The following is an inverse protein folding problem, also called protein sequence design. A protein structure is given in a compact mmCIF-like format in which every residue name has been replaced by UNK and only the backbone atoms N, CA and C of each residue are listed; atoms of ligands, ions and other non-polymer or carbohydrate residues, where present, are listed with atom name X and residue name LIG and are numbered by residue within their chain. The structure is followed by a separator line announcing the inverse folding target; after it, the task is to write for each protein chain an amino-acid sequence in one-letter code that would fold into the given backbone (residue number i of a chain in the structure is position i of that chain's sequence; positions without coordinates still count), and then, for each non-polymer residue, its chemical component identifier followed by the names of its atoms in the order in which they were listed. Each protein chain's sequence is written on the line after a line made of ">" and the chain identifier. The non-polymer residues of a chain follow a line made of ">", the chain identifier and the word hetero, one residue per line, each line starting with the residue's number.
data_IF_861111690756
#
_entry.id   IF_861111690756
#
_cell.length_a   1.000
_cell.length_b   1.000
_cell.length_c   1.000
_cell.angle_alpha   90.00
_cell.angle_beta   90.00
_cell.angle_gamma   90.00
#
_symmetry.space_group_name_H-M   'P 1'
#
loop_
_entity.id
_entity.type
_entity.pdbx_description
1 polymer ?
#
# COMPACT_ATOMS: atom_id res chain seq x y z
N UNK A 1 -16.69 22.52 -4.32
CA UNK A 1 -17.60 21.21 -4.27
C UNK A 1 -17.82 20.83 -2.35
N UNK A 2 -18.75 20.02 -2.06
CA UNK A 2 -18.32 19.24 -1.00
C UNK A 2 -18.09 18.22 -1.58
N UNK A 3 -17.70 17.05 -0.84
CA UNK A 3 -16.80 15.98 -1.13
C UNK A 3 -16.92 15.02 0.07
N UNK A 4 -17.23 14.32 -0.37
CA UNK A 4 -17.78 12.98 0.72
C UNK A 4 -16.25 11.71 0.37
N UNK A 5 -15.35 11.37 1.30
CA UNK A 5 -14.51 10.25 0.86
C UNK A 5 -15.17 9.22 1.82
N UNK A 6 -15.26 8.16 1.03
CA UNK A 6 -16.27 6.80 1.82
C UNK A 6 -14.67 5.74 1.95
N UNK A 7 -14.12 5.58 3.45
CA UNK A 7 -13.11 5.05 3.85
C UNK A 7 -12.06 5.83 4.61
N UNK A 8 -11.29 5.30 5.43
CA UNK A 8 -10.07 6.17 6.00
C UNK A 8 -9.07 5.44 5.92
N UNK A 9 -8.77 4.50 4.80
CA UNK A 9 -7.44 3.66 4.66
C UNK A 9 -6.64 4.90 3.67
N UNK A 10 -5.17 4.10 3.57
CA UNK A 10 -4.00 5.62 2.63
C UNK A 10 -5.39 5.61 1.37
N UNK A 11 -5.90 5.11 0.49
CA UNK A 11 -5.94 5.47 -0.47
C UNK A 11 -7.20 6.78 -0.23
N UNK A 12 -8.35 6.72 0.97
CA UNK A 12 -9.29 7.68 1.25
C UNK A 12 -8.82 8.82 1.60
N UNK A 13 -7.72 8.58 2.60
CA UNK A 13 -6.83 9.62 3.33
C UNK A 13 -6.05 10.45 2.19
N UNK A 14 -5.65 9.89 1.20
CA UNK A 14 -4.26 10.58 0.26
C UNK A 14 -5.48 11.30 -0.64
N UNK A 15 -6.69 10.36 -1.30
CA UNK A 15 -7.90 11.60 -2.03
C UNK A 15 -8.13 12.70 -0.61
N UNK A 16 -8.28 12.41 0.16
CA UNK A 16 -9.15 13.16 1.05
C UNK A 16 -7.90 14.99 1.04
N UNK A 17 -6.85 14.67 1.21
CA UNK A 17 -5.72 15.35 1.11
C UNK A 17 -5.63 16.35 -0.31
N UNK A 18 -5.69 15.75 -1.36
CA UNK A 18 -5.81 15.96 -2.87
C UNK A 18 -6.60 17.01 -2.88
N UNK A 19 -8.35 16.39 -2.82
CA UNK A 19 -9.39 17.17 -2.77
C UNK A 19 -9.04 18.49 -2.01
N UNK A 20 -8.74 18.33 -0.59
CA UNK A 20 -8.72 19.74 0.01
C UNK A 20 -7.28 20.47 -0.16
N UNK A 21 -6.21 20.13 -1.27
CA UNK A 21 -5.13 20.91 -2.34
C UNK A 21 -6.10 21.43 -3.28
N UNK A 22 -7.23 21.03 -3.71
CA UNK A 22 -7.73 21.67 -4.87
C UNK A 22 -9.30 22.30 -4.14
N UNK A 23 -9.02 22.93 -2.72
CA UNK A 23 -10.14 23.94 -2.98
C UNK A 23 -11.16 22.76 -2.37
N UNK A 24 -11.54 22.26 -2.32
CA UNK A 24 -12.94 21.10 -2.31
C UNK A 24 -13.26 21.21 -0.50
N UNK A 25 -14.26 21.15 0.11
CA UNK A 25 -14.91 20.84 1.53
C UNK A 25 -14.64 19.24 1.27
N UNK A 26 -14.50 19.00 2.63
CA UNK A 26 -14.19 17.39 2.27
C UNK A 26 -14.37 16.90 3.85
N UNK A 27 -15.04 15.96 3.83
CA UNK A 27 -15.82 15.00 5.24
C UNK A 27 -15.68 13.31 4.95
N UNK A 28 -14.42 12.90 5.25
CA UNK A 28 -14.45 11.88 5.42
C UNK A 28 -15.32 10.60 6.65
N UNK A 29 -16.33 9.84 5.82
CA UNK A 29 -16.91 8.75 6.38
C UNK A 29 -16.36 7.02 6.44
N UNK A 30 -15.91 6.74 7.68
CA UNK A 30 -15.70 5.17 7.79
C UNK A 30 -16.48 4.66 8.89
N UNK A 31 -16.34 3.16 8.73
CA UNK A 31 -16.83 2.27 9.94
C UNK A 31 -15.67 2.16 11.12
N UNK A 32 -14.22 2.59 10.55
CA UNK A 32 -13.02 2.46 11.10
C UNK A 32 -12.17 3.15 10.69
N UNK A 33 -11.44 3.42 11.97
CA UNK A 33 -10.14 4.66 11.36
C UNK A 33 -8.80 4.00 12.12
N UNK A 34 -7.11 4.19 11.81
CA UNK A 34 -6.16 3.93 12.13
C UNK A 34 -6.60 3.84 13.27
N UNK A 35 -5.68 2.82 14.60
CA UNK A 35 -4.98 1.51 13.90
C UNK A 35 -5.94 0.60 13.13
N UNK A 36 -7.24 0.21 13.45
CA UNK A 36 -7.96 -0.58 12.82
C UNK A 36 -8.06 -0.56 11.48
N UNK A 37 -7.49 -0.32 10.64
CA UNK A 37 -7.90 -0.18 8.99
C UNK A 37 -6.68 -1.08 8.53
N UNK A 38 -7.17 -1.81 7.56
CA UNK A 38 -5.92 -2.61 6.57
C UNK A 38 -4.90 -1.88 6.32
N UNK A 39 -4.68 -0.79 5.90
CA UNK A 39 -3.72 0.07 5.74
C UNK A 39 -2.77 -0.04 7.13
N UNK A 40 -2.61 0.01 8.10
CA UNK A 40 -1.88 -0.10 9.50
C UNK A 40 -0.99 -1.53 9.36
N UNK A 41 -1.46 -2.42 8.22
CA UNK A 41 -0.98 -3.62 8.53
C UNK A 41 0.30 -3.79 7.62
N UNK A 42 0.04 -2.80 6.43
CA UNK A 42 0.88 -3.00 5.83
C UNK A 42 2.60 -2.55 6.08
N UNK A 43 3.35 -3.30 5.61
CA UNK A 43 4.97 -3.12 5.70
C UNK A 43 5.61 -2.19 5.71
N UNK A 44 5.45 -1.15 4.99
CA UNK A 44 5.36 -0.90 3.53
C UNK A 44 6.49 -0.07 2.88
N UNK A 45 6.37 -1.05 1.90
CA UNK A 45 7.44 -0.01 0.85
C UNK A 45 6.95 0.12 -0.55
N UNK A 46 7.27 1.44 -1.31
CA UNK A 46 7.40 1.65 -2.55
C UNK A 46 7.09 0.62 -3.51
N UNK A 47 6.68 -0.29 -4.00
CA UNK A 47 7.40 -1.14 -5.16
C UNK A 47 6.12 -1.48 -5.78
N UNK A 48 5.84 -1.96 -7.32
CA UNK A 48 4.97 -1.71 -7.96
C UNK A 48 4.98 -3.21 -7.97
N UNK A 49 4.13 -4.16 -6.94
CA UNK A 49 3.62 -5.48 -6.96
C UNK A 49 2.64 -5.77 -7.77
N UNK A 50 2.53 -6.61 -8.72
CA UNK A 50 1.20 -7.28 -9.10
C UNK A 50 -0.15 -5.90 -9.10
N UNK A 51 0.58 -5.25 -9.84
CA UNK A 51 -0.27 -3.91 -10.08
C UNK A 51 -1.44 -4.13 -12.02
N UNK A 52 -1.87 -3.80 -11.69
CA UNK A 52 -3.00 -3.65 -13.35
C UNK A 52 -3.80 -2.60 -12.87
N UNK A 53 -3.82 -1.71 -14.17
CA UNK A 53 -3.36 -2.13 -15.54
C UNK A 53 -2.07 -1.05 -15.64
N UNK A 54 -1.42 -1.87 -16.25
CA UNK A 54 0.10 -1.24 -16.01
C UNK A 54 0.16 0.09 -16.54
N UNK A 55 -0.47 0.30 -18.20
CA UNK A 55 -0.72 1.54 -18.40
C UNK A 55 -1.20 2.72 -17.45
N UNK A 56 -1.64 2.27 -16.41
CA UNK A 56 -2.31 3.16 -15.74
C UNK A 56 -1.39 3.43 -14.08
N UNK A 57 -1.44 1.77 -13.78
CA UNK A 57 -0.34 1.61 -12.62
C UNK A 57 0.73 2.13 -12.41
N UNK A 58 1.72 2.30 -13.45
CA UNK A 58 3.04 2.91 -13.49
C UNK A 58 3.33 4.18 -13.10
N UNK A 59 2.28 4.65 -14.05
CA UNK A 59 2.23 6.29 -13.52
C UNK A 59 1.40 6.64 -12.49
N UNK A 60 0.90 6.17 -11.87
CA UNK A 60 0.16 6.42 -10.31
C UNK A 60 1.55 5.83 -9.33
N UNK A 61 2.09 5.23 -9.84
CA UNK A 61 3.44 4.42 -8.95
C UNK A 61 4.05 5.48 -9.07
N UNK A 62 4.86 5.77 -10.04
CA UNK A 62 5.82 7.21 -9.92
C UNK A 62 5.02 8.19 -9.54
N UNK A 63 3.97 8.85 -10.00
CA UNK A 63 4.04 9.86 -9.18
C UNK A 63 3.80 9.91 -7.53
N UNK A 64 3.33 8.60 -7.24
CA UNK A 64 3.08 8.73 -5.71
C UNK A 64 4.91 8.17 -4.99
N UNK A 65 6.17 7.85 -5.87
CA UNK A 65 6.92 7.81 -5.32
C UNK A 65 7.69 9.15 -4.92
N UNK A 66 7.32 9.74 -6.19
CA UNK A 66 7.73 11.47 -6.15
C UNK A 66 7.38 12.55 -4.95
N UNK A 67 5.81 11.78 -4.43
CA UNK A 67 5.20 12.43 -3.24
C UNK A 67 6.16 11.97 -1.99
N UNK A 68 6.32 10.43 -1.63
CA UNK A 68 6.68 9.86 -0.81
C UNK A 68 8.46 10.05 -0.32
N UNK A 69 9.33 10.45 -1.71
CA UNK A 69 10.26 10.74 -1.70
C UNK A 69 10.60 12.51 -1.03
N UNK A 70 9.61 13.29 -1.45
CA UNK A 70 9.53 14.82 -1.25
C UNK A 70 9.30 14.70 0.58
N UNK A 71 7.84 13.71 1.23
CA UNK A 71 8.08 13.20 2.32
C UNK A 71 8.69 13.25 3.73
N UNK A 72 9.79 12.24 2.64
CA UNK A 72 11.26 11.77 3.48
C UNK A 72 12.39 12.51 3.76
N UNK A 73 12.21 13.91 2.55
CA UNK A 73 12.87 14.90 2.54
C UNK A 73 12.57 16.00 3.91
N UNK A 74 11.56 16.29 3.58
CA UNK A 74 10.80 17.72 4.05
C UNK A 74 9.66 17.61 5.76
N UNK A 75 8.80 16.24 5.52
CA UNK A 75 8.18 15.95 6.50
C UNK A 75 8.36 14.40 7.58
N UNK A 76 10.02 14.83 7.91
CA UNK A 76 10.40 13.52 8.55
C UNK A 76 9.29 12.39 9.38
N UNK A 77 8.11 13.54 10.29
CA UNK A 77 7.30 13.46 11.17
C UNK A 77 6.38 12.00 10.58
N UNK A 78 6.18 12.13 9.26
CA UNK A 78 4.98 11.33 8.20
C UNK A 78 5.82 10.34 8.41
N UNK A 79 6.37 9.56 9.01
CA UNK A 79 7.13 8.05 9.06
C UNK A 79 7.72 7.74 7.87
N UNK A 80 7.77 8.67 6.87
CA UNK A 80 8.58 8.00 5.26
C UNK A 80 9.77 8.31 5.52
N UNK A 81 10.45 6.91 5.22
CA UNK A 81 12.33 7.21 5.32
C UNK A 81 12.30 6.34 3.67
N UNK A 82 13.50 6.80 3.19
CA UNK A 82 14.47 6.33 2.12
C UNK A 82 14.71 4.91 2.71
N UNK A 83 15.22 3.74 1.79
CA UNK A 83 15.74 2.74 2.17
C UNK A 83 16.03 2.22 0.90
N UNK A 84 17.16 1.26 1.28
CA UNK A 84 18.13 0.73 0.22
C UNK A 84 17.06 -1.15 0.33
N UNK A 85 16.99 -1.31 -0.78
CA UNK A 85 16.37 -2.56 -0.96
C UNK A 85 17.29 -3.65 -2.13
N UNK A 86 17.14 -5.07 -2.03
CA UNK A 86 17.90 -5.88 -3.49
C UNK A 86 17.11 -6.63 -3.60
N UNK A 87 16.15 -6.82 -4.99
CA UNK A 87 15.73 -8.13 -5.55
C UNK A 87 16.75 -9.18 -6.10
N UNK A 88 16.29 -10.14 -5.59
CA UNK A 88 16.96 -11.22 -5.69
C UNK A 88 16.15 -12.28 -6.88
N UNK A 89 16.31 -12.94 -8.40
CA UNK A 89 15.51 -13.61 -8.71
C UNK A 89 16.13 -15.11 -9.70
N UNK A 90 15.13 -15.67 -9.92
CA UNK A 90 15.89 -17.14 -10.19
C UNK A 90 16.11 -16.98 -11.94
N UNK A 91 15.64 -15.90 -12.13
CA UNK A 91 16.19 -15.82 -14.10
C UNK A 91 16.28 -14.65 -14.25
N UNK A 92 17.04 -14.62 -15.38
CA UNK A 92 17.43 -13.21 -15.83
C UNK A 92 16.04 -12.30 -16.65
N UNK A 93 15.71 -11.41 -16.28
CA UNK A 93 14.24 -10.90 -16.80
C UNK A 93 15.06 -9.55 -17.29
N UNK A 94 13.82 -8.69 -17.90
CA UNK A 94 14.00 -7.59 -18.39
C UNK A 94 13.70 -7.06 -16.98
N UNK A 95 14.56 -5.31 -17.24
CA UNK A 95 14.48 -4.02 -15.87
C UNK A 95 13.01 -3.89 -16.21
N UNK A 96 12.71 -3.60 -14.58
CA UNK A 96 11.70 -2.63 -14.52
C UNK A 96 11.37 -1.57 -15.39
N UNK A 97 10.24 -1.13 -16.02
CA UNK A 97 10.27 0.05 -16.56
C UNK A 97 10.54 1.19 -15.75
N UNK A 98 10.29 1.35 -14.21
CA UNK A 98 10.46 2.57 -13.46
C UNK A 98 11.13 2.43 -12.83
N UNK A 99 12.64 1.94 -13.54
CA UNK A 99 14.26 2.06 -13.13
C UNK A 99 14.42 3.41 -13.01
N UNK A 100 14.50 4.00 -14.48
CA UNK A 100 14.89 5.17 -14.31
C UNK A 100 14.30 6.68 -13.79
N UNK A 101 12.73 6.34 -13.36
CA UNK A 101 11.89 7.25 -12.54
C UNK A 101 12.68 7.19 -11.40
N UNK A 102 13.29 6.51 -10.69
CA UNK A 102 13.36 6.36 -8.83
C UNK A 102 14.78 6.85 -8.76
N UNK A 103 15.15 7.22 -7.26
CA UNK A 103 16.60 8.07 -6.89
C UNK A 103 17.64 7.13 -7.57
N UNK A 104 17.84 5.73 -7.24
CA UNK A 104 18.61 5.01 -7.38
C UNK A 104 18.33 3.70 -7.92
N UNK A 105 19.18 2.76 -8.91
CA UNK A 105 18.44 1.76 -9.42
C UNK A 105 20.30 1.57 -10.06
N UNK A 106 20.40 -0.32 -9.58
CA UNK A 106 21.58 -1.22 -10.37
C UNK A 106 21.40 -2.35 -10.29
N UNK A 107 21.75 -2.95 -11.22
CA UNK A 107 21.99 -4.11 -11.69
C UNK A 107 23.18 -5.05 -10.34
N UNK A 108 22.52 -5.70 -9.56
CA UNK A 108 23.70 -6.34 -8.69
C UNK A 108 25.24 -7.22 -9.40
N UNK A 109 26.03 -7.07 -9.39
CA UNK A 109 27.40 -8.37 -9.37
C UNK A 109 27.29 -9.97 -9.17
N UNK A 110 27.53 -10.32 -9.82
CA UNK A 110 27.48 -11.71 -9.37
C UNK A 110 27.88 -12.16 -8.08
N UNK A 111 28.67 -11.40 -7.18
CA UNK A 111 29.03 -11.89 -6.48
C UNK A 111 28.45 -11.37 -5.16
N UNK A 112 27.26 -10.41 -5.30
CA UNK A 112 26.45 -10.18 -4.50
C UNK A 112 25.28 -10.51 -4.75
N UNK A 113 24.98 -11.86 -5.20
CA UNK A 113 23.59 -12.36 -5.89
C UNK A 113 24.00 -13.93 -4.87
N UNK A 114 22.88 -13.60 -3.78
CA UNK A 114 22.55 -14.98 -3.03
C UNK A 114 22.23 -16.35 -3.29
N UNK A 115 23.32 -17.39 -2.97
CA UNK A 115 23.08 -18.71 -3.32
C UNK A 115 21.80 -19.19 -3.32
N UNK A 116 21.47 -19.49 -4.94
CA UNK A 116 20.10 -20.02 -5.40
C UNK A 116 19.33 -19.04 -6.24
N UNK A 117 19.79 -17.59 -6.17
CA UNK A 117 19.15 -16.76 -7.35
C UNK A 117 20.39 -16.75 -8.30
N UNK A 118 19.95 -16.25 -9.28
CA UNK A 118 20.92 -15.76 -10.73
C UNK A 118 21.47 -14.33 -10.95
N UNK A 119 20.23 -13.32 -10.71
CA UNK A 119 20.06 -12.22 -11.20
C UNK A 119 19.34 -11.06 -9.86
N UNK A 120 19.57 -9.70 -10.19
CA UNK A 120 18.73 -8.91 -8.95
C UNK A 120 19.37 -7.92 -9.75
N UNK A 121 19.07 -6.60 -8.44
CA UNK A 121 19.33 -5.35 -8.41
C UNK A 121 18.73 -4.68 -7.37
N UNK A 122 19.56 -4.00 -7.26
CA UNK A 122 19.76 -2.53 -5.74
C UNK A 122 18.76 -1.60 -6.18
N UNK A 123 18.03 -0.80 -5.39
CA UNK A 123 16.92 -0.11 -5.57
C UNK A 123 17.03 1.05 -4.39
N UNK A 124 16.43 2.02 -4.80
CA UNK A 124 16.44 2.62 -3.53
C UNK A 124 14.67 3.76 -3.63
N UNK A 125 13.70 2.86 -2.55
CA UNK A 125 12.59 3.49 -2.36
C UNK A 125 12.12 4.08 -0.63
N UNK A 126 11.11 4.74 -0.91
CA UNK A 126 10.41 4.88 0.29
C UNK A 126 9.98 3.46 1.22
N UNK A 127 10.27 3.78 2.31
CA UNK A 127 9.51 2.93 3.30
C UNK A 127 8.76 3.31 4.14
N UNK A 128 7.55 2.98 4.84
CA UNK A 128 6.32 3.47 5.43
C UNK A 128 6.03 2.99 6.44
N UNK A 129 6.27 4.16 7.33
CA UNK A 129 6.27 3.28 8.83
C UNK A 129 4.79 3.76 9.19
N UNK A 130 3.71 2.61 8.90
CA UNK A 130 2.41 3.03 9.01
C UNK A 130 1.62 3.21 9.91
N UNK A 131 1.93 2.95 11.70
CA UNK A 131 1.78 3.19 12.10
C UNK A 131 1.95 5.20 12.72
N UNK A 132 2.85 5.78 12.08
CA UNK A 132 3.15 7.09 11.83
C UNK A 132 2.62 7.59 11.10
N UNK A 133 2.43 6.83 9.76
CA UNK A 133 1.81 7.71 8.27
C UNK A 133 0.39 8.13 8.61
N UNK A 134 -0.09 6.41 8.82
CA UNK A 134 -1.83 7.31 9.37
C UNK A 134 -2.13 7.87 9.81
N UNK A 135 -1.87 7.93 11.25
CA UNK A 135 -1.85 9.38 12.13
C UNK A 135 -1.76 10.49 11.44
N UNK A 136 -0.66 10.58 10.68
CA UNK A 136 -0.12 11.60 10.07
C UNK A 136 -1.10 12.52 8.84
N UNK A 137 -1.39 11.51 8.24
CA UNK A 137 -2.32 11.63 7.45
C UNK A 137 -3.26 12.06 8.11
N UNK A 138 -3.86 11.42 8.81
CA UNK A 138 -5.46 12.42 9.48
C UNK A 138 -5.17 13.84 9.59
N UNK A 139 -4.04 13.68 10.49
CA UNK A 139 -3.51 14.98 11.02
C UNK A 139 -3.48 16.18 9.87
N UNK A 140 -2.73 15.77 9.21
CA UNK A 140 -2.58 16.68 7.54
C UNK A 140 -4.28 17.07 6.84
N UNK A 141 -5.01 16.06 6.63
CA UNK A 141 -6.45 16.32 6.94
C UNK A 141 -7.32 17.67 7.68
N UNK A 142 -7.42 16.77 8.32
CA UNK A 142 -7.73 17.79 9.87
C UNK A 142 -7.44 19.26 9.54
N UNK A 143 -5.70 19.43 9.62
CA UNK A 143 -5.25 20.72 9.19
C UNK A 143 -5.60 21.68 8.38
N UNK A 144 -5.84 21.23 7.31
CA UNK A 144 -6.39 21.03 6.21
C UNK A 144 -8.08 21.80 5.62
N UNK A 145 -8.87 21.32 7.20
CA UNK A 145 -10.35 21.78 7.22
C UNK A 145 -10.94 20.64 7.24
N UNK A 146 -10.42 19.56 6.96
CA UNK A 146 -11.08 18.07 6.22
C UNK A 146 -11.89 17.84 8.03
N UNK A 147 -13.17 17.28 7.92
CA UNK A 147 -13.51 16.54 8.85
C UNK A 147 -13.99 14.94 8.97
N UNK A 148 -14.28 14.48 10.05
CA UNK A 148 -14.16 12.91 9.97
C UNK A 148 -15.64 12.54 11.03
N UNK A 149 -15.87 11.70 10.17
CA UNK A 149 -17.35 11.06 11.03
C UNK A 149 -17.27 9.47 10.74
N UNK A 150 -17.57 8.82 12.11
CA UNK A 150 -17.83 7.10 12.18
C UNK A 150 -19.04 6.80 11.39
N UNK A 151 -19.12 6.25 10.59
CA UNK A 151 -20.76 5.82 10.12
C UNK A 151 -19.95 4.62 8.79
N UNK A 152 -21.04 3.76 9.31
CA UNK A 152 -20.66 2.63 7.92
C UNK A 152 -21.61 3.11 7.28
N UNK A 153 -21.16 2.94 5.73
CA UNK A 153 -22.02 3.25 3.95
C UNK A 153 -22.70 1.92 3.87
N UNK A 154 -23.77 1.74 3.80
CA UNK A 154 -23.85 0.61 2.83
C UNK A 154 -24.95 0.32 1.86
N UNK A 155 -25.06 2.24 1.34
CA UNK A 155 -25.65 2.67 -0.45
C UNK A 155 -24.72 4.05 -0.07
N UNK A 156 -24.12 4.17 -1.16
CA UNK A 156 -23.42 5.04 -1.84
C UNK A 156 -24.50 6.13 -2.77
N UNK A 157 -25.71 6.30 -2.90
CA UNK A 157 -26.74 6.75 -2.83
C UNK A 157 -26.81 7.76 -1.75
N UNK A 158 -26.73 7.71 -0.40
CA UNK A 158 -27.56 7.77 0.68
C UNK A 158 -25.92 9.12 1.34
N UNK A 159 -25.01 8.81 0.62
CA UNK A 159 -23.64 9.57 0.93
C UNK A 159 -23.93 10.89 0.90
N UNK A 160 -23.94 11.72 2.07
CA UNK A 160 -24.35 13.38 1.61
C UNK A 160 -22.94 13.84 0.73
N UNK A 161 -23.21 15.08 0.18
CA UNK A 161 -22.48 15.81 -0.44
C UNK A 161 -22.77 15.88 -2.04
N UNK A 162 -21.83 16.46 -2.92
CA UNK A 162 -22.09 16.79 -4.04
C UNK A 162 -21.14 15.59 -4.71
N UNK A 163 -20.05 15.31 -4.25
CA UNK A 163 -19.27 14.00 -5.16
C UNK A 163 -19.07 13.09 -3.92
N UNK A 164 -19.01 11.62 -4.00
CA UNK A 164 -18.85 10.94 -3.42
C UNK A 164 -17.48 10.03 -3.77
N UNK A 165 -16.21 9.74 -3.24
CA UNK A 165 -15.34 9.12 -3.36
C UNK A 165 -15.25 7.71 -2.62
N UNK A 166 -15.40 6.59 -3.21
CA UNK A 166 -15.62 5.30 -2.69
C UNK A 166 -13.82 4.55 -2.77
N UNK A 167 -13.78 4.65 -1.38
CA UNK A 167 -12.25 3.59 -0.87
C UNK A 167 -12.49 3.20 -0.06
N UNK A 168 -13.42 2.38 0.06
CA UNK A 168 -13.82 1.54 0.94
C UNK A 168 -13.10 -0.47 1.08
N UNK A 169 -12.23 -0.39 -0.38
CA UNK A 169 -11.44 -1.65 -0.18
C UNK A 169 -11.93 -3.14 -0.17
N UNK A 170 -11.95 -3.83 1.13
CA UNK A 170 -12.77 -4.88 0.19
C UNK A 170 -14.34 -5.04 0.78
N UNK A 171 -14.82 -3.85 1.39
CA UNK A 171 -16.11 -3.41 1.87
C UNK A 171 -16.89 -3.16 0.21
N UNK A 172 -16.08 -2.83 -1.03
CA UNK A 172 -16.80 -2.44 -2.11
C UNK A 172 -17.27 -4.20 -2.55
N UNK A 173 -16.98 -5.07 -2.41
CA UNK A 173 -17.79 -6.63 -2.77
C UNK A 173 -19.24 -5.92 -2.41
N UNK A 174 -19.26 -5.70 -1.20
CA UNK A 174 -20.92 -5.84 -0.54
C UNK A 174 -21.29 -4.35 -1.11
N UNK A 175 -20.93 -3.45 -0.63
CA UNK A 175 -21.35 -1.90 -1.51
C UNK A 175 -21.50 -2.03 -2.65
N UNK A 176 -20.77 -2.19 -3.84
CA UNK A 176 -20.86 -1.98 -4.84
C UNK A 176 -21.53 -3.29 -6.04
N UNK A 177 -21.78 -4.32 -4.97
CA UNK A 177 -21.36 -6.17 -6.15
C UNK A 177 -20.43 -6.27 -6.33
N UNK A 178 -19.43 -5.94 -5.82
CA UNK A 178 -18.07 -6.29 -7.38
C UNK A 178 -17.57 -7.85 -6.57
N UNK A 179 -18.20 -8.82 -7.26
CA UNK A 179 -17.35 -10.25 -6.93
C UNK A 179 -16.25 -9.89 -7.55
N UNK A 180 -15.51 -9.51 -8.44
CA UNK A 180 -13.79 -9.51 -8.39
C UNK A 180 -13.16 -9.46 -7.26
N UNK A 181 -13.70 -8.55 -6.20
CA UNK A 181 -12.70 -7.88 -5.16
C UNK A 181 -12.38 -9.21 -3.69
N UNK A 182 -11.41 -9.66 -3.64
CA UNK A 182 -11.14 -10.60 -2.84
C UNK A 182 -9.94 -10.56 -1.76
N UNK A 183 -10.41 -11.10 -0.49
CA UNK A 183 -9.09 -10.94 0.13
C UNK A 183 -7.82 -11.50 -0.24
N UNK A 184 -6.85 -10.70 -0.06
CA UNK A 184 -5.44 -11.74 -0.29
C UNK A 184 -4.36 -11.59 1.52
N UNK A 185 -4.99 -12.82 1.96
CA UNK A 185 -4.64 -12.55 3.16
C UNK A 185 -2.95 -12.61 3.21
N UNK A 186 -2.43 -11.80 4.10
CA UNK A 186 -1.18 -11.72 4.50
C UNK A 186 -0.60 -11.61 5.43
N UNK A 187 0.43 -12.42 5.90
CA UNK A 187 1.06 -11.98 7.04
C UNK A 187 2.15 -12.08 7.42
N UNK A 188 2.71 -11.11 8.52
CA UNK A 188 4.04 -10.78 8.76
C UNK A 188 4.68 -10.62 9.84
N UNK A 189 5.39 -11.01 10.01
CA UNK A 189 6.49 -11.44 11.64
C UNK A 189 7.03 -9.79 11.77
N UNK A 190 7.55 -9.32 12.89
CA UNK A 190 7.89 -8.36 13.57
C UNK A 190 9.32 -8.61 14.23
N UNK A 191 10.61 -8.30 13.71
CA UNK A 191 11.99 -8.93 14.13
C UNK A 191 12.50 -7.62 14.76
N UNK A 192 13.09 -7.72 15.82
CA UNK A 192 13.98 -6.86 16.29
C UNK A 192 15.32 -6.52 16.25
N UNK A 193 15.51 -7.16 14.71
CA UNK A 193 16.74 -6.88 14.30
C UNK A 193 16.62 -6.38 13.19
N UNK A 194 18.18 -5.15 13.04
CA UNK A 194 18.20 -4.51 11.41
C UNK A 194 19.08 -5.29 10.36
N UNK A 195 18.60 -5.49 9.40
CA UNK A 195 19.47 -6.24 8.01
C UNK A 195 20.24 -4.77 7.57
N UNK A 196 20.08 -3.99 7.89
CA UNK A 196 20.86 -2.78 6.80
C UNK A 196 20.12 -2.47 5.78
N UNK A 197 19.75 -3.52 4.79
CA UNK A 197 19.33 -2.76 3.64
C UNK A 197 17.95 -4.29 3.46
N UNK A 198 16.87 -3.81 2.89
CA UNK A 198 16.12 -4.73 2.30
C UNK A 198 16.35 -5.59 1.93
N UNK A 199 15.23 -7.02 1.65
CA UNK A 199 15.85 -8.16 1.17
C UNK A 199 14.43 -8.63 0.37
N UNK A 200 14.19 -8.83 -1.04
CA UNK A 200 13.16 -9.07 -1.83
C UNK A 200 13.29 -10.41 -2.56
N UNK A 201 12.53 -11.09 -2.55
CA UNK A 201 12.15 -12.01 -3.61
C UNK A 201 10.12 -11.89 -3.78
N UNK A 202 10.12 -11.51 -4.86
CA UNK A 202 8.91 -11.25 -5.02
C UNK A 202 8.00 -12.58 -6.12
N UNK A 203 8.61 -13.84 -5.83
CA UNK A 203 8.03 -14.99 -6.50
C UNK A 203 7.09 -15.33 -5.44
N UNK A 204 5.56 -15.79 -6.18
CA UNK A 204 4.66 -16.26 -5.81
C UNK A 204 4.57 -16.77 -4.82
N UNK A 205 5.36 -18.10 -5.11
CA UNK A 205 5.58 -19.40 -4.28
C UNK A 205 7.21 -19.24 -2.91
N UNK A 206 7.74 -18.32 -3.12
CA UNK A 206 8.86 -17.73 -2.32
C UNK A 206 8.47 -16.55 -1.69
N UNK A 207 7.55 -15.57 -1.77
CA UNK A 207 7.04 -14.39 -1.80
C UNK A 207 7.87 -13.98 -0.32
N UNK A 208 8.96 -13.21 -0.45
CA UNK A 208 10.03 -12.73 0.86
C UNK A 208 10.27 -11.20 0.76
N UNK A 209 9.85 -11.28 1.99
CA UNK A 209 10.32 -8.71 2.43
C UNK A 209 10.86 -9.21 3.54
N UNK A 210 12.37 -8.32 3.85
CA UNK A 210 12.57 -7.78 4.68
C UNK A 210 13.17 -6.62 4.80
N UNK A 211 11.90 -5.57 5.65
CA UNK A 211 11.59 -4.67 5.48
C UNK A 211 12.13 -3.50 6.57
N UNK A 212 13.04 -3.00 6.68
CA UNK A 212 13.56 -2.21 7.93
C UNK A 212 12.87 -0.99 7.87
N UNK A 213 12.59 -1.04 9.52
CA UNK A 213 12.01 0.34 9.43
C UNK A 213 12.76 0.52 11.02
N UNK A 214 12.18 2.05 11.45
CA UNK A 214 12.81 2.48 12.93
C UNK A 214 12.07 1.61 14.31
N UNK A 215 11.25 1.39 13.69
CA UNK A 215 11.06 0.45 14.98
C UNK A 215 11.40 -1.08 14.77
N UNK A 216 11.16 -1.56 14.03
CA UNK A 216 10.98 -3.19 13.95
C UNK A 216 11.37 -3.33 12.31
N UNK A 217 12.30 -4.72 12.11
CA UNK A 217 12.18 -5.29 10.80
C UNK A 217 10.55 -6.18 9.86
N UNK A 218 10.12 -5.73 8.91
CA UNK A 218 8.42 -6.48 9.01
C UNK A 218 9.43 -7.60 8.01
N UNK A 219 9.34 -8.48 8.40
CA UNK A 219 9.31 -9.95 7.60
C UNK A 219 8.08 -10.64 6.43
N UNK A 220 8.03 -10.62 5.43
CA UNK A 220 6.55 -11.34 5.23
C UNK A 220 7.13 -11.82 3.91
N UNK A 221 6.63 -13.09 3.01
CA UNK A 221 4.88 -12.78 3.85
C UNK A 221 4.11 -13.68 2.62
N UNK A 222 2.78 -13.87 2.96
CA UNK A 222 1.79 -14.88 2.30
C UNK A 222 0.89 -14.08 1.48
N UNK A 223 0.28 -14.39 0.39
CA UNK A 223 -0.46 -13.91 -0.61
C UNK A 223 -1.85 -14.97 -0.49
N UNK A 224 -2.19 -15.04 0.47
CA UNK A 224 -3.64 -16.65 0.20
C UNK A 224 -5.22 -15.76 -0.48
N UNK A 225 -4.97 -15.77 -1.70
CA UNK A 225 -5.62 -15.54 -2.15
C UNK A 225 -7.52 -15.95 -1.75
N UNK A 226 -7.88 -15.05 -1.32
CA UNK A 226 -9.74 -15.54 -0.88
C UNK A 226 -9.92 -16.21 0.59
N UNK A 227 -8.81 -16.25 0.82
CA UNK A 227 -8.64 -16.50 2.75
C UNK A 227 -9.15 -15.24 3.61
N UNK A 228 -9.90 -15.34 4.04
CA UNK A 228 -10.49 -14.47 4.84
C UNK A 228 -9.97 -14.48 6.70
N UNK A 229 -9.54 -15.27 6.88
CA UNK A 229 -8.59 -15.71 8.31
C UNK A 229 -7.79 -14.73 8.81
N UNK A 230 -8.17 -13.92 10.08
CA UNK A 230 -7.24 -13.23 10.70
C UNK A 230 -6.50 -13.60 11.76
N UNK A 231 -6.24 -14.76 11.92
CA UNK A 231 -5.28 -15.23 12.82
C UNK A 231 -3.99 -15.86 12.64
N UNK A 232 -3.07 -15.67 13.50
CA UNK A 232 -1.67 -16.09 13.23
C UNK A 232 -1.68 -17.04 12.63
N UNK A 233 -0.68 -17.89 12.02
CA UNK A 233 -0.54 -18.97 11.68
C UNK A 233 0.90 -19.88 11.33
N UNK A 234 0.95 -20.75 12.26
CA UNK A 234 2.45 -21.24 12.86
C UNK A 234 2.73 -21.81 11.18
N UNK A 235 2.05 -22.40 10.38
CA UNK A 235 2.68 -22.83 9.46
C UNK A 235 3.45 -21.73 8.47
N UNK A 236 2.56 -20.59 8.65
CA UNK A 236 3.17 -19.34 7.34
C UNK A 236 3.96 -18.44 8.63
N UNK A 237 4.53 -18.68 9.21
CA UNK A 237 6.07 -18.39 10.08
C UNK A 237 6.57 -19.09 9.76
N UNK A 238 6.44 -20.16 10.02
CA UNK A 238 7.38 -21.04 9.61
C UNK A 238 7.84 -20.89 8.43
N UNK A 239 7.14 -20.71 7.26
CA UNK A 239 7.63 -20.83 5.69
C UNK A 239 8.18 -19.13 5.10
N UNK A 240 7.60 -18.26 6.00
CA UNK A 240 8.16 -16.84 6.11
C UNK A 240 9.11 -16.96 6.60
N UNK A 241 9.88 -17.12 7.58
CA UNK A 241 10.90 -17.33 8.39
C UNK A 241 12.22 -18.41 7.70
N UNK A 242 11.92 -19.42 7.11
CA UNK A 242 12.96 -19.91 6.38
C UNK A 242 13.18 -19.49 5.02
N UNK A 243 11.99 -18.78 4.23
CA UNK A 243 12.02 -18.09 3.10
C UNK A 243 13.28 -16.77 3.26
N UNK A 244 12.76 -16.32 4.57
CA UNK A 244 14.38 -14.94 5.13
C UNK A 244 15.25 -15.07 5.00
N UNK A 245 15.57 -16.43 6.49
CA UNK A 245 16.74 -16.89 5.70
C UNK A 245 17.67 -17.42 4.76
N UNK A 246 17.29 -17.70 3.55
CA UNK A 246 17.20 -17.60 2.34
C UNK A 246 18.37 -16.45 1.98
N UNK A 247 17.62 -15.75 2.29
CA UNK A 247 17.90 -14.13 1.70
C UNK A 247 18.87 -13.38 3.03
N UNK A 248 18.52 -13.52 4.16
CA UNK A 248 19.36 -13.48 5.13
C UNK A 248 19.91 -13.88 6.29
N UNK A 249 21.11 -14.72 5.76
CA UNK A 249 21.55 -15.67 6.41
C UNK A 249 22.21 -15.38 7.92
N UNK A 250 21.98 -14.23 8.76
CA UNK A 250 22.05 -13.92 9.70
C UNK A 250 20.91 -13.62 10.98
N UNK A 251 19.95 -13.86 10.36
CA UNK A 251 17.84 -13.53 10.86
C UNK A 251 18.86 -14.72 12.35
N UNK A 252 18.30 -13.78 13.16
CA UNK A 252 18.35 -14.61 14.55
C UNK A 252 16.90 -14.18 14.91
N UNK A 253 15.94 -15.37 14.91
CA UNK A 253 14.76 -15.95 15.28
C UNK A 253 14.43 -15.69 16.65
N UNK A 254 15.22 -15.56 17.53
CA UNK A 254 14.94 -15.07 19.21
C UNK A 254 14.86 -13.37 19.10
N UNK A 255 15.07 -12.96 18.23
CA UNK A 255 14.82 -11.66 18.28
C UNK A 255 13.09 -11.21 17.52
N UNK A 256 12.28 -12.69 17.42
CA UNK A 256 10.98 -11.90 16.64
C UNK A 256 10.32 -11.33 18.25
N UNK A 257 9.32 -10.21 17.80
CA UNK A 257 8.78 -9.69 18.57
C UNK A 257 7.22 -9.52 18.39
N UNK A 258 6.81 -10.36 17.25
CA UNK A 258 5.24 -10.06 17.14
C UNK A 258 4.92 -10.39 15.44
N UNK A 259 3.69 -9.96 15.01
CA UNK A 259 3.25 -10.43 13.59
C UNK A 259 1.76 -9.90 13.55
N UNK A 260 1.28 -9.89 12.20
CA UNK A 260 0.40 -9.46 11.93
C UNK A 260 -0.20 -10.33 10.99
N UNK A 261 -1.91 -9.89 11.01
CA UNK A 261 -2.30 -10.59 9.22
C UNK A 261 -3.34 -9.34 8.85
N UNK A 262 -3.24 -9.08 7.69
CA UNK A 262 -3.84 -7.98 6.82
C UNK A 262 -4.37 -8.68 5.10
N UNK A 263 -5.42 -8.24 5.19
CA UNK A 263 -6.43 -9.08 4.36
C UNK A 263 -6.72 -7.89 2.89
N UNK A 264 -5.61 -8.06 1.95
CA UNK A 264 -5.17 -6.48 1.05
C UNK A 264 -6.85 -7.02 0.10
N UNK A 265 -7.06 -5.85 -0.22
CA UNK A 265 -8.13 -5.66 -1.27
C UNK A 265 -8.34 -6.26 -2.51
N UNK A 266 -7.92 -7.08 -2.83
CA UNK A 266 -7.51 -7.73 -4.45
C UNK A 266 -8.08 -7.99 -5.27
N UNK A 267 -8.19 -7.56 -6.72
CA UNK A 267 -8.56 -7.06 -8.04
C UNK A 267 -7.97 -7.56 -9.09
N UNK A 268 -8.85 -7.92 -10.41
CA UNK A 268 -8.19 -8.11 -11.50
C UNK A 268 -6.77 -6.61 -11.79
N UNK A 269 -8.10 -5.58 -11.61
CA UNK A 269 -7.40 -4.37 -11.96
C UNK A 269 -7.97 -3.20 -10.71
N UNK A 270 -7.18 -2.28 -10.48
CA UNK A 270 -7.64 -1.21 -9.78
C UNK A 270 -8.90 -0.66 -10.24
N UNK A 271 -10.20 -0.53 -9.66
CA UNK A 271 -11.13 0.16 -9.87
C UNK A 271 -10.93 1.75 -9.77
N UNK A 272 -10.31 2.68 -10.53
CA UNK A 272 -10.69 4.00 -10.92
C UNK A 272 -11.45 4.54 -11.87
N UNK A 273 -12.85 4.69 -11.39
CA UNK A 273 -13.54 5.49 -12.58
C UNK A 273 -14.79 6.44 -11.99
N UNK A 274 -15.10 7.05 -12.93
CA UNK A 274 -16.86 7.93 -12.25
C UNK A 274 -17.51 6.94 -12.99
N UNK A 275 -19.24 7.24 -11.70
CA UNK A 275 -20.59 7.08 -12.43
C UNK A 275 -20.86 7.34 -11.52
N UNK A 276 -22.51 7.65 -12.08
CA UNK A 276 -23.38 8.03 -12.02
C UNK A 276 -24.15 6.96 -10.57
N UNK A 277 -24.50 6.97 -9.53
CA UNK A 277 -25.48 6.81 -8.70
C UNK A 277 -26.46 7.44 -7.95
N UNK A 278 -27.61 7.09 -7.96
CA UNK A 278 -28.79 7.64 -7.62
C UNK A 278 -28.45 9.27 -8.02
N UNK A 279 -28.14 9.88 -8.96
CA UNK A 279 -28.20 11.12 -9.46
C UNK A 279 -26.75 11.65 -8.98
N UNK A 280 -25.96 11.23 -8.13
CA UNK A 280 -25.01 11.81 -7.49
C UNK A 280 -23.73 11.02 -8.70
N UNK A 281 -22.47 12.12 -8.67
CA UNK A 281 -21.35 11.51 -9.34
C UNK A 281 -20.72 10.56 -8.04
N UNK A 282 -20.31 9.44 -8.15
CA UNK A 282 -19.19 8.58 -7.54
C UNK A 282 -17.85 8.19 -7.89
N UNK A 283 -16.96 8.35 -7.40
CA UNK A 283 -15.61 8.55 -8.12
C UNK A 283 -15.10 7.01 -7.30
N UNK A 284 -15.25 5.84 -8.22
CA UNK A 284 -14.56 4.33 -7.26
C UNK A 284 -12.97 4.88 -7.14
N UNK A 285 -12.30 4.30 -6.16
CA UNK A 285 -10.60 3.95 -5.58
C UNK A 285 -10.43 3.03 -5.04
N UNK A 286 -10.49 2.05 -5.27
CA UNK A 286 -10.37 0.50 -4.99
C UNK A 286 -9.63 -0.97 -5.62
N UNK A 287 -9.47 -1.92 -4.91
CA UNK A 287 -8.87 -3.16 -5.64
C UNK A 287 -7.22 -2.81 -5.97
N UNK A 288 -6.71 -2.23 -4.64
CA UNK A 288 -5.49 -1.99 -5.02
C UNK A 288 -4.27 -3.32 -4.59
N UNK A 289 -4.94 -4.33 -4.55
CA UNK A 289 -4.04 -5.65 -3.60
C UNK A 289 -3.31 -5.19 -2.91
N UNK A 290 -2.06 -5.49 -3.08
CA UNK A 290 -0.38 -5.36 -2.07
C UNK A 290 0.04 -3.98 -2.65
N UNK A 291 -0.60 -3.13 -3.38
CA UNK A 291 0.13 -2.06 -4.04
C UNK A 291 -0.58 -0.38 -3.43
N UNK A 292 -1.63 -0.78 -2.44
CA UNK A 292 -2.06 0.13 -1.95
C UNK A 292 -1.45 1.77 -1.80
N UNK A 293 -0.87 1.40 -1.08
CA UNK A 293 0.48 2.47 -0.28
C UNK A 293 1.28 2.70 -1.78
N UNK A 294 1.82 1.79 -2.74
CA UNK A 294 2.02 2.48 -3.71
C UNK A 294 1.59 2.98 -4.54
N UNK A 295 0.42 2.56 -4.87
CA UNK A 295 -0.42 3.51 -5.96
C UNK A 295 -1.03 5.19 -5.44
N UNK A 296 -0.96 4.90 -3.99
CA UNK A 296 -2.00 5.72 -3.62
C UNK A 296 -1.89 7.49 -3.57
N UNK A 297 -0.79 7.96 -3.69
CA UNK A 297 -0.79 9.50 -4.01
C UNK A 297 -1.33 9.95 -5.37
N UNK A 298 -1.06 8.51 -6.52
CA UNK A 298 -1.29 9.10 -7.84
C UNK A 298 -2.32 9.13 -8.42
N UNK A 299 -2.93 7.80 -7.77
CA UNK A 299 -4.83 7.01 -7.90
C UNK A 299 -5.45 8.40 -6.99
N UNK A 300 -5.11 9.19 -5.98
CA UNK A 300 -5.78 10.43 -5.39
C UNK A 300 -5.18 12.03 -6.81
N UNK A 301 -4.00 11.79 -7.26
CA UNK A 301 -4.25 12.84 -8.14
C UNK A 301 -5.55 12.52 -9.61
N UNK A 302 -5.61 11.36 -9.73
CA UNK A 302 -6.29 10.88 -10.79
C UNK A 302 -8.06 11.38 -10.31
N UNK A 303 -8.44 10.76 -8.92
CA UNK A 303 -9.36 11.36 -8.49
C UNK A 303 -9.78 12.55 -8.52
N UNK A 304 -8.74 13.48 -8.25
CA UNK A 304 -9.02 15.05 -7.85
C UNK A 304 -9.17 15.76 -9.41
N UNK A 305 -8.81 15.10 -10.45
CA UNK A 305 -8.77 15.50 -12.15
C UNK A 305 -10.19 14.64 -12.47
N UNK A 306 -10.92 13.65 -12.02
CA UNK A 306 -12.10 13.33 -12.11
C UNK A 306 -13.21 14.47 -11.22
N UNK A 307 -12.75 14.59 -10.48
CA UNK A 307 -13.81 15.64 -9.52
C UNK A 307 -13.67 17.10 -10.38
N UNK A 308 -12.31 17.43 -10.89
CA UNK A 308 -12.37 18.66 -11.73
C UNK A 308 -13.20 18.71 -13.10
N UNK A 309 -13.68 17.80 -13.41
CA UNK A 309 -14.17 17.53 -14.69
C UNK A 309 -15.48 17.42 -14.70
N UNK A 310 -15.87 17.70 -13.71
CA UNK A 310 -17.48 16.92 -13.41
C UNK A 310 -18.34 18.69 -12.73
#
# INVERSE_FOLDING_TARGET
>A
MHCTVVGAGVSGLTCAVKLLEAGHQVEVLSDKFSPDTVSDVAAAIWYPFLTAPINRSDPWGISTYAVLQGLARDEPESGVVMXDGREYLREVVALPAWKDDIASFRVLETNEIVQGYVFGWEFRAPVIEMHRYMPWLRSKVESMGGSFRQSFVSDLSEVPGEVVVNCVGLGARELCGDDEIRPARGQVIYLNQDPGIGHFDQQPETLTYTIPRSDVTVLGGTAQIGDWGLDIREEDNEAILRNAEALWPDLDRSKIVGGAVGLRPSRTEVRLESEMVGGRLVIHNYGHGGAGVTLSWGCADEVASLVAQS
#
